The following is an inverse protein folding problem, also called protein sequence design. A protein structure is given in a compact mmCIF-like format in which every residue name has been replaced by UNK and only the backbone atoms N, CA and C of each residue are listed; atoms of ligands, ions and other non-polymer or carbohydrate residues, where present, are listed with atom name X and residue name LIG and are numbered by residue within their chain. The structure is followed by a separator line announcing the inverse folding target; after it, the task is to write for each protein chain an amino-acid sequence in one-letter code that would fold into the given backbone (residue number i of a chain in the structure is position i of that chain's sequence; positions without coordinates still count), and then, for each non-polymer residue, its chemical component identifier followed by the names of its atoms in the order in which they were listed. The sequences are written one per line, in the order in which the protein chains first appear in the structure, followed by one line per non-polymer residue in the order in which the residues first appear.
data_IF_827981549404
#
_entry.id   IF_827981549404
#
_cell.length_a   1.000
_cell.length_b   1.000
_cell.length_c   1.000
_cell.angle_alpha   90.00
_cell.angle_beta   90.00
_cell.angle_gamma   90.00
#
_symmetry.space_group_name_H-M   'P 1'
#
loop_
_entity.id
_entity.type
_entity.pdbx_description
1 polymer ?
#
# COMPACT_ATOMS: atom_id res chain seq x y z
N UNK A 1 -21.94 3.16 8.17
CA UNK A 1 -20.91 3.80 7.32
C UNK A 1 -19.55 3.05 7.74
N UNK A 2 -19.26 2.65 8.25
CA UNK A 2 -18.34 1.53 8.34
C UNK A 2 -18.70 0.39 7.41
N UNK A 3 -19.79 -0.78 7.52
CA UNK A 3 -20.11 -1.66 7.40
C UNK A 3 -20.67 -1.25 6.07
N UNK A 4 -20.89 -0.04 4.74
CA UNK A 4 -21.32 0.16 3.68
C UNK A 4 -19.98 -0.04 3.13
N UNK A 5 -18.99 0.26 3.81
CA UNK A 5 -16.90 0.46 3.05
C UNK A 5 -16.31 -0.32 3.18
N UNK A 6 -17.08 -1.92 4.44
CA UNK A 6 -16.65 -2.88 4.07
C UNK A 6 -16.38 -3.85 3.21
N UNK A 7 -17.79 -3.72 2.34
CA UNK A 7 -18.34 -4.67 1.17
C UNK A 7 -17.24 -3.90 0.07
N UNK A 8 -17.44 -2.55 -0.16
CA UNK A 8 -16.09 -1.91 -1.22
C UNK A 8 -14.91 -2.09 -0.69
N UNK A 9 -14.42 -2.76 0.31
CA UNK A 9 -12.78 -3.00 0.39
C UNK A 9 -12.96 -4.11 -0.08
N UNK A 10 -13.84 -5.21 0.26
CA UNK A 10 -13.72 -6.71 -0.27
C UNK A 10 -13.61 -7.15 -1.30
N UNK A 11 -14.83 -5.88 -2.62
CA UNK A 11 -14.46 -5.41 -3.67
C UNK A 11 -13.03 -4.85 -4.38
N UNK A 12 -12.14 -4.44 -3.63
CA UNK A 12 -10.89 -4.02 -3.93
C UNK A 12 -11.51 -2.42 -4.11
N UNK A 13 -12.29 -1.85 -3.82
CA UNK A 13 -12.77 -0.58 -4.06
C UNK A 13 -12.65 0.27 -3.07
N UNK A 14 -11.58 1.34 -2.96
CA UNK A 14 -11.40 1.61 -1.59
C UNK A 14 -11.67 3.71 -1.93
N UNK A 15 -12.77 4.25 -1.78
CA UNK A 15 -12.89 5.15 -2.15
C UNK A 15 -12.10 6.72 -1.27
N UNK A 16 -11.90 7.66 -1.92
CA UNK A 16 -11.46 8.17 -1.28
C UNK A 16 -11.87 9.78 0.03
N UNK A 17 -12.32 8.59 1.14
CA UNK A 17 -13.02 9.28 2.09
C UNK A 17 -11.61 9.24 3.07
N UNK A 18 -11.65 10.15 4.04
CA UNK A 18 -11.58 9.96 5.75
C UNK A 18 -11.23 8.46 6.44
N UNK A 19 -12.44 7.93 6.10
CA UNK A 19 -12.32 6.48 6.89
C UNK A 19 -11.52 5.70 6.09
N UNK A 20 -11.69 5.68 4.89
CA UNK A 20 -11.00 4.34 3.75
C UNK A 20 -9.55 5.26 4.04
N UNK A 21 -9.13 6.41 3.82
CA UNK A 21 -7.80 6.91 4.13
C UNK A 21 -7.20 6.33 5.33
N UNK A 22 -7.75 6.77 6.35
CA UNK A 22 -6.80 5.77 7.71
C UNK A 22 -7.22 4.46 8.12
N UNK A 23 -8.27 3.67 7.58
CA UNK A 23 -8.11 2.23 7.39
C UNK A 23 -6.92 1.96 6.69
N UNK A 24 -6.71 2.21 5.61
CA UNK A 24 -5.59 2.26 4.60
C UNK A 24 -4.42 1.68 5.44
N UNK A 25 -4.21 3.09 6.16
CA UNK A 25 -3.27 3.13 6.89
C UNK A 25 -2.95 2.56 7.96
N UNK A 26 -3.80 2.07 8.63
CA UNK A 26 -3.86 0.97 9.71
C UNK A 26 -3.14 -0.29 9.12
N UNK A 27 -4.06 -0.80 7.81
CA UNK A 27 -3.88 -1.60 7.30
C UNK A 27 -1.84 -1.95 7.09
N UNK A 28 -1.49 -0.57 6.37
CA UNK A 28 0.11 -0.76 5.71
C UNK A 28 0.95 -0.76 7.63
N UNK A 29 0.38 -0.13 8.57
CA UNK A 29 1.06 -0.41 9.53
C UNK A 29 1.26 -1.29 10.30
N UNK A 30 -0.21 -2.36 9.79
CA UNK A 30 0.07 -3.61 10.64
C UNK A 30 0.62 -4.84 9.99
N UNK A 31 1.22 -4.63 8.43
CA UNK A 31 1.93 -5.30 7.89
C UNK A 31 3.22 -4.42 8.30
N UNK A 32 3.60 -3.60 8.64
CA UNK A 32 4.88 -2.95 8.87
C UNK A 32 5.53 -1.87 7.60
N UNK A 33 4.66 -1.81 6.52
CA UNK A 33 4.87 -1.06 5.28
C UNK A 33 4.70 0.36 5.04
N UNK A 34 3.93 0.78 6.34
CA UNK A 34 4.23 2.47 6.46
C UNK A 34 4.52 2.88 7.92
N UNK A 35 5.28 3.95 8.01
CA UNK A 35 4.95 4.06 9.27
C UNK A 35 4.76 6.14 9.30
N UNK A 36 4.63 6.68 10.35
CA UNK A 36 4.24 8.40 10.09
C UNK A 36 5.30 9.01 10.31
N UNK A 37 6.49 8.43 10.11
CA UNK A 37 7.94 8.95 10.10
C UNK A 37 8.39 9.30 8.80
N UNK A 38 8.59 7.85 8.61
CA UNK A 38 9.43 7.65 7.39
C UNK A 38 8.42 7.07 6.33
N UNK A 39 7.14 7.39 6.43
CA UNK A 39 6.46 6.84 5.35
C UNK A 39 6.47 4.99 4.56
N UNK A 40 6.30 4.97 3.36
CA UNK A 40 6.75 3.55 3.03
C UNK A 40 8.07 3.33 3.00
N UNK A 41 7.97 1.63 3.11
CA UNK A 41 9.38 0.83 3.00
C UNK A 41 9.65 1.00 1.63
N UNK A 42 9.83 0.80 0.52
CA UNK A 42 9.97 -0.11 -0.71
C UNK A 42 10.17 -1.35 -0.75
N UNK A 43 11.29 -2.00 0.46
CA UNK A 43 11.77 -3.14 0.06
C UNK A 43 10.95 -3.99 1.02
N UNK A 44 10.48 -3.51 2.00
CA UNK A 44 9.60 -4.82 3.15
C UNK A 44 8.63 -4.83 1.72
N UNK A 45 7.57 -3.63 1.09
CA UNK A 45 6.38 -3.81 0.48
C UNK A 45 6.78 -4.88 -0.75
N UNK A 46 7.98 -4.31 -1.87
CA UNK A 46 8.79 -5.54 -2.87
C UNK A 46 8.53 -7.29 -2.53
N UNK A 47 8.97 -7.39 -0.85
CA UNK A 47 9.53 -8.68 -0.90
C UNK A 47 8.23 -9.33 -0.26
N UNK A 48 6.78 -9.05 0.33
CA UNK A 48 5.57 -8.89 0.17
C UNK A 48 4.95 -9.30 -0.95
N UNK A 49 5.43 -8.91 -2.04
CA UNK A 49 4.87 -8.43 -3.28
C UNK A 49 5.51 -9.91 -4.09
N UNK A 50 7.12 -10.18 -3.59
CA UNK A 50 7.37 -11.63 -4.30
C UNK A 50 6.77 -12.67 -3.43
N UNK A 51 5.60 -12.84 -2.38
CA UNK A 51 4.83 -13.87 -2.51
C UNK A 51 5.87 -15.28 -2.03
N UNK A 52 6.90 -14.90 -1.53
CA UNK A 52 8.06 -16.14 -0.83
C UNK A 52 8.74 -16.26 -1.53
N UNK A 53 8.94 -15.89 -2.88
CA UNK A 53 10.09 -15.88 -3.97
C UNK A 53 11.41 -15.24 -3.66
N UNK A 54 11.99 -15.96 -3.38
CA UNK A 54 13.64 -15.71 -2.61
C UNK A 54 14.93 -15.93 -3.52
N UNK A 55 15.84 -15.23 -3.32
CA UNK A 55 15.58 -13.65 -3.18
C UNK A 55 15.17 -13.19 -4.04
N UNK A 56 14.78 -12.12 -3.85
CA UNK A 56 13.93 -10.59 -4.28
C UNK A 56 14.66 -9.51 -4.95
N UNK A 57 15.04 -9.67 -6.02
CA UNK A 57 15.70 -8.33 -6.90
C UNK A 57 15.25 -7.12 -6.59
N UNK A 58 16.01 -6.06 -5.97
CA UNK A 58 14.91 -4.74 -5.59
C UNK A 58 15.69 -3.87 -6.73
N UNK A 59 16.34 -4.02 -7.87
CA UNK A 59 16.93 -3.80 -8.67
C UNK A 59 15.88 -3.18 -9.96
N UNK A 60 15.00 -4.35 -9.88
CA UNK A 60 13.76 -4.85 -10.92
C UNK A 60 12.68 -3.17 -11.28
N UNK A 61 11.76 -3.46 -12.44
CA UNK A 61 10.91 -2.44 -12.50
C UNK A 61 9.69 -2.04 -11.45
N UNK A 62 9.28 -3.33 -11.02
CA UNK A 62 8.43 -3.18 -9.52
C UNK A 62 8.98 -2.53 -8.35
N UNK A 63 10.21 -2.89 -7.80
CA UNK A 63 10.90 -1.67 -6.81
C UNK A 63 10.69 -0.14 -6.79
N UNK A 64 11.26 -0.07 -7.98
CA UNK A 64 11.06 1.32 -8.67
C UNK A 64 9.71 2.25 -8.92
N UNK A 65 8.70 0.97 -8.97
CA UNK A 65 7.47 1.62 -9.44
C UNK A 65 6.84 1.78 -7.55
N UNK A 66 7.46 1.23 -7.24
CA UNK A 66 6.88 1.28 -5.73
C UNK A 66 7.66 2.73 -4.90
N UNK A 67 8.82 2.50 -4.88
CA UNK A 67 9.88 3.89 -4.58
C UNK A 67 8.97 5.17 -5.32
N UNK A 68 9.05 4.85 -6.15
CA UNK A 68 8.32 6.09 -7.11
C UNK A 68 6.59 6.33 -6.50
N UNK A 69 5.84 5.22 -6.19
CA UNK A 69 4.38 6.07 -5.13
C UNK A 69 5.09 6.00 -3.35
N UNK A 70 6.08 5.53 -3.16
CA UNK A 70 6.73 5.66 -1.95
C UNK A 70 7.05 7.48 -1.66
N UNK A 71 5.66 8.72 -2.17
CA UNK A 71 6.57 9.70 -2.04
C UNK A 71 6.94 10.03 -0.18
N UNK A 72 7.78 10.96 -0.22
CA UNK A 72 8.24 11.95 1.47
C UNK A 72 7.43 12.57 1.49
N UNK A 73 6.24 12.76 1.57
CA UNK A 73 5.54 13.85 1.96
C UNK A 73 5.50 15.23 2.21
N UNK A 74 5.88 15.56 1.02
CA UNK A 74 6.64 16.89 0.85
C UNK A 74 5.30 17.75 0.41
N UNK A 75 3.85 17.59 0.50
CA UNK A 75 2.87 18.42 0.58
C UNK A 75 2.21 18.18 2.50
N UNK A 76 3.43 17.51 3.11
CA UNK A 76 2.55 18.27 4.46
C UNK A 76 1.31 17.34 4.53
N UNK A 77 0.52 16.17 3.89
CA UNK A 77 -0.71 16.09 4.76
C UNK A 77 -0.08 14.82 5.54
N UNK A 78 -1.73 15.19 6.43
CA UNK A 78 -1.74 13.95 7.71
C UNK A 78 -1.38 12.73 7.62
N UNK A 79 -1.08 11.39 8.16
CA UNK A 79 -0.55 10.47 8.16
C UNK A 79 -1.68 9.43 7.10
N UNK A 80 -2.57 9.93 7.74
CA UNK A 80 -3.66 8.72 6.68
C UNK A 80 -3.93 9.36 5.28
N UNK A 81 -3.83 10.62 4.53
CA UNK A 81 -4.03 10.97 3.27
C UNK A 81 -2.54 10.78 2.54
N UNK A 82 -1.47 10.46 3.71
CA UNK A 82 0.11 10.28 2.92
C UNK A 82 -0.18 8.82 2.96
N UNK A 83 -0.81 7.99 3.40
CA UNK A 83 -1.02 6.58 3.36
C UNK A 83 -1.70 6.28 2.66
N UNK A 84 -2.70 6.84 2.03
CA UNK A 84 -3.75 6.18 1.03
C UNK A 84 -2.82 6.93 -0.30
N UNK A 85 -2.39 8.14 -0.53
CA UNK A 85 -1.64 8.50 -1.27
C UNK A 85 -1.15 7.45 -2.03
N UNK A 86 -0.35 7.30 -1.48
CA UNK A 86 0.89 6.06 -1.70
C UNK A 86 0.64 4.54 -2.36
N UNK A 87 -0.66 4.13 -1.77
CA UNK A 87 -1.09 3.44 -1.46
C UNK A 87 -1.88 3.16 -2.76
N UNK A 88 -2.41 3.90 -2.63
CA UNK A 88 -3.23 4.27 -3.36
C UNK A 88 -2.48 4.05 -5.11
N UNK A 89 -1.69 4.81 -5.10
CA UNK A 89 -0.90 5.12 -6.07
C UNK A 89 -0.09 3.27 -6.94
N UNK A 90 0.05 2.99 -6.17
CA UNK A 90 0.50 1.61 -6.48
C UNK A 90 -0.32 0.38 -7.05
N UNK A 91 -1.80 0.65 -5.91
CA UNK A 91 -3.06 -0.13 -6.16
C UNK A 91 -3.60 -0.09 -7.16
N UNK A 92 -3.53 0.89 -7.82
CA UNK A 92 -4.21 1.93 -9.29
C UNK A 92 -3.82 0.98 -10.58
N UNK A 93 -2.26 0.50 -10.87
CA UNK A 93 -1.32 0.16 -11.38
C UNK A 93 -1.13 -1.59 -11.34
N UNK A 94 -1.31 -1.91 -10.00
CA UNK A 94 -0.47 -3.44 -9.71
C UNK A 94 -1.53 -4.29 -8.94
N UNK A 95 -3.32 -3.94 -9.44
CA UNK A 95 -3.82 -4.39 -8.12
C UNK A 95 -3.93 -5.98 -8.40
N UNK A 96 -3.19 -6.64 -9.63
CA UNK A 96 -3.03 -8.19 -9.80
C UNK A 96 -1.97 -8.87 -8.57
N UNK A 97 -0.78 -8.02 -9.04
CA UNK A 97 0.34 -8.54 -8.05
C UNK A 97 -0.18 -8.23 -6.18
N UNK A 98 -0.26 -7.27 -5.92
CA UNK A 98 -1.24 -7.62 -4.81
C UNK A 98 -1.84 -8.63 -4.42
N UNK A 99 -3.34 -8.83 -5.14
CA UNK A 99 -4.17 -9.75 -5.05
C UNK A 99 -3.81 -10.92 -5.18
N UNK A 100 -2.45 -11.28 -6.10
CA UNK A 100 -1.84 -12.87 -6.03
C UNK A 100 -0.53 -12.87 -4.97
N UNK A 101 -0.09 -11.54 -4.08
CA UNK A 101 0.91 -11.87 -2.82
C UNK A 101 0.36 -12.19 -1.64
N UNK A 102 -1.40 -12.05 -1.39
CA UNK A 102 -2.15 -12.11 -0.78
C UNK A 102 -2.54 -13.30 -0.22
N UNK A 103 -2.52 -14.34 -1.67
CA UNK A 103 -2.78 -15.80 -1.48
C UNK A 103 -1.87 -16.75 -1.34
N UNK A 104 -0.50 -16.65 -1.29
CA UNK A 104 0.74 -17.38 -1.62
C UNK A 104 1.01 -17.56 -0.18
N UNK A 105 0.15 -16.98 1.25
CA UNK A 105 0.44 -17.15 2.27
C UNK A 105 -0.40 -17.96 3.00
#
# INVERSE_FOLDING_TARGET
VLAANMEKYKAWEYPNDEITRCYMKCVFEKFGFFDETHGFNPYLVHHQLAGGHEPVDHSDEIHQKIDMCADKNSQKSDACTWAYRGGMCFLANHLKLVQDSIHSH
#
